data_IF_892353211502
#
_entry.id   IF_892353211502
#
_cell.length_a   1.000
_cell.length_b   1.000
_cell.length_c   1.000
_cell.angle_alpha   90.00
_cell.angle_beta   90.00
_cell.angle_gamma   90.00
#
_symmetry.space_group_name_H-M   'P 1'
#
loop_
_entity.id
_entity.type
_entity.pdbx_description
1 polymer ?
#
# COMPACT_ATOMS: atom_id res chain seq x y z
N UNK A 1 -36.86 12.26 -80.73
CA UNK A 1 -35.98 13.12 -80.01
C UNK A 1 -35.67 14.05 -78.98
N UNK A 2 -34.86 13.45 -78.01
CA UNK A 2 -33.69 13.28 -77.28
C UNK A 2 -33.57 14.72 -76.65
N UNK A 3 -33.00 14.75 -75.11
CA UNK A 3 -32.28 15.36 -74.54
C UNK A 3 -33.06 15.77 -73.43
N UNK A 4 -33.85 15.22 -72.88
CA UNK A 4 -34.42 15.84 -71.39
C UNK A 4 -34.61 14.82 -70.05
N UNK A 5 -33.62 13.74 -70.44
CA UNK A 5 -32.96 13.19 -69.35
C UNK A 5 -31.81 13.59 -68.43
N UNK A 6 -30.86 14.15 -69.52
CA UNK A 6 -29.52 14.64 -69.08
C UNK A 6 -29.10 15.75 -67.87
N UNK A 7 -30.37 16.50 -67.99
CA UNK A 7 -30.45 17.30 -66.96
C UNK A 7 -30.37 17.21 -65.03
N UNK A 8 -31.33 15.76 -65.08
CA UNK A 8 -31.97 15.77 -63.99
C UNK A 8 -30.72 14.34 -63.75
N UNK A 9 -29.45 14.35 -63.87
CA UNK A 9 -29.12 13.76 -63.52
C UNK A 9 -27.41 14.33 -63.03
N UNK A 10 -26.98 16.00 -63.47
CA UNK A 10 -26.28 16.62 -62.43
C UNK A 10 -26.87 17.37 -61.06
N UNK A 11 -28.01 17.15 -60.31
CA UNK A 11 -28.37 18.00 -59.58
C UNK A 11 -28.69 17.05 -58.14
N UNK A 12 -28.25 15.71 -58.29
CA UNK A 12 -27.91 14.71 -57.34
C UNK A 12 -26.71 14.33 -56.72
N UNK A 13 -25.57 15.31 -57.00
CA UNK A 13 -24.50 14.98 -57.02
C UNK A 13 -23.56 16.25 -56.01
N UNK A 14 -24.58 16.94 -54.98
CA UNK A 14 -24.08 18.09 -54.28
C UNK A 14 -24.98 18.05 -53.23
N UNK A 15 -24.77 17.21 -52.44
CA UNK A 15 -25.95 17.57 -50.81
C UNK A 15 -25.73 15.77 -50.40
N UNK A 16 -24.54 15.60 -50.19
CA UNK A 16 -23.63 14.63 -49.33
C UNK A 16 -22.46 14.85 -48.50
N UNK A 17 -22.59 16.21 -48.24
CA UNK A 17 -21.50 16.94 -47.11
C UNK A 17 -22.41 17.32 -46.19
N UNK A 18 -23.02 16.87 -45.29
CA UNK A 18 -23.44 16.36 -44.09
C UNK A 18 -22.35 16.14 -43.21
N UNK A 19 -21.21 16.88 -43.03
CA UNK A 19 -20.01 16.57 -42.32
C UNK A 19 -20.99 16.98 -41.00
N UNK A 20 -20.98 15.33 -39.82
CA UNK A 20 -21.56 15.23 -38.60
C UNK A 20 -20.41 16.15 -38.31
N UNK A 21 -20.29 17.80 -37.91
CA UNK A 21 -20.20 18.17 -36.60
C UNK A 21 -19.59 17.08 -35.79
N UNK A 22 -19.03 16.22 -35.85
CA UNK A 22 -18.46 15.74 -34.46
C UNK A 22 -18.59 17.26 -33.13
N UNK A 23 -18.95 17.19 -32.13
CA UNK A 23 -19.78 17.71 -31.51
C UNK A 23 -18.58 17.58 -30.72
N UNK A 24 -17.27 18.14 -30.67
CA UNK A 24 -16.15 18.00 -30.21
C UNK A 24 -16.42 17.66 -28.73
N UNK A 25 -16.56 16.87 -28.06
CA UNK A 25 -16.98 16.72 -26.63
C UNK A 25 -15.42 17.24 -25.99
N UNK A 26 -15.14 18.25 -25.51
CA UNK A 26 -14.08 18.25 -25.00
C UNK A 26 -13.70 18.07 -23.97
N UNK A 27 -12.72 17.09 -24.18
CA UNK A 27 -11.95 15.49 -23.98
C UNK A 27 -11.32 16.01 -22.95
N UNK A 28 -11.93 17.07 -21.96
CA UNK A 28 -11.28 17.08 -20.59
C UNK A 28 -12.33 15.76 -20.11
N UNK A 29 -11.81 14.90 -19.45
CA UNK A 29 -12.16 13.78 -18.59
C UNK A 29 -11.91 14.46 -17.55
N UNK A 30 -12.89 14.61 -16.75
CA UNK A 30 -13.53 15.29 -15.04
C UNK A 30 -12.25 14.62 -14.39
N UNK A 31 -11.80 13.94 -14.53
CA UNK A 31 -10.06 13.05 -14.15
C UNK A 31 -9.15 14.16 -14.13
N UNK A 32 -9.43 14.93 -14.79
CA UNK A 32 -7.69 15.55 -15.39
C UNK A 32 -7.26 16.91 -14.36
N UNK A 33 -6.88 16.56 -13.57
CA UNK A 33 -6.75 17.61 -11.91
C UNK A 33 -6.17 18.71 -12.97
N UNK A 34 -6.18 20.36 -12.84
CA UNK A 34 -5.62 20.95 -13.46
C UNK A 34 -4.65 21.96 -12.60
N UNK A 35 -3.60 22.48 -13.57
CA UNK A 35 -1.86 22.53 -12.84
C UNK A 35 -2.00 23.43 -11.41
N UNK A 36 -3.03 23.85 -11.23
CA UNK A 36 -3.90 24.35 -10.22
C UNK A 36 -3.98 23.65 -8.69
N UNK A 37 -4.87 22.58 -9.10
CA UNK A 37 -5.05 21.69 -8.20
C UNK A 37 -3.73 21.13 -7.88
N UNK A 38 -3.16 20.43 -8.75
CA UNK A 38 -1.65 19.83 -8.56
C UNK A 38 -0.96 20.48 -7.70
N UNK A 39 -0.38 21.94 -8.29
CA UNK A 39 0.06 23.11 -7.51
C UNK A 39 -0.02 23.01 -6.12
N UNK A 40 -1.63 22.88 -5.70
CA UNK A 40 -1.96 23.27 -4.47
C UNK A 40 -1.78 21.47 -3.59
N UNK A 41 -1.80 20.43 -4.09
CA UNK A 41 -1.79 18.82 -3.92
C UNK A 41 -0.14 19.02 -3.36
N UNK A 42 0.62 19.29 -4.19
CA UNK A 42 1.73 19.45 -3.94
C UNK A 42 2.58 20.31 -3.01
N UNK A 43 1.88 21.14 -2.46
CA UNK A 43 2.30 22.49 -1.46
C UNK A 43 1.65 21.30 0.02
N UNK A 44 0.35 20.87 -0.35
CA UNK A 44 0.10 19.89 0.78
C UNK A 44 0.92 18.91 1.35
N UNK A 45 1.92 17.90 0.15
CA UNK A 45 2.26 17.30 0.18
C UNK A 45 3.69 17.66 1.24
N UNK A 46 4.23 18.90 0.89
CA UNK A 46 5.25 19.31 1.33
C UNK A 46 5.28 19.81 2.70
N UNK A 47 3.79 20.04 3.20
CA UNK A 47 3.74 20.92 4.67
C UNK A 47 3.44 19.40 5.24
N UNK A 48 2.95 18.53 4.74
CA UNK A 48 2.49 17.13 5.33
C UNK A 48 3.43 16.00 5.61
N UNK A 49 4.38 15.67 4.21
CA UNK A 49 5.30 14.84 4.14
C UNK A 49 6.31 15.34 4.43
N UNK A 50 7.26 16.12 3.58
CA UNK A 50 8.56 16.28 3.27
C UNK A 50 9.03 17.23 4.46
N UNK A 51 8.33 18.19 5.02
CA UNK A 51 8.52 18.42 6.10
C UNK A 51 8.76 17.99 7.71
N UNK A 52 7.72 17.06 7.70
CA UNK A 52 7.62 16.83 9.27
C UNK A 52 8.48 15.23 9.37
N UNK A 53 8.52 14.40 7.91
CA UNK A 53 9.18 13.14 8.29
C UNK A 53 9.87 13.03 7.21
N UNK A 54 10.41 13.57 6.05
CA UNK A 54 11.83 13.65 4.70
C UNK A 54 11.41 12.58 3.95
N UNK A 55 9.95 12.17 3.61
CA UNK A 55 9.28 11.70 2.52
C UNK A 55 8.92 12.47 1.67
N UNK A 56 9.46 12.04 0.08
CA UNK A 56 9.44 12.17 -0.88
C UNK A 56 7.81 11.34 -1.36
N UNK A 57 6.78 12.18 -1.73
CA UNK A 57 5.66 11.24 -2.17
C UNK A 57 5.22 11.73 -3.49
N UNK A 58 5.44 10.51 -4.41
CA UNK A 58 5.10 11.05 -5.90
C UNK A 58 4.07 10.32 -6.54
N UNK A 59 3.32 11.46 -6.73
CA UNK A 59 2.14 10.48 -7.51
C UNK A 59 1.95 11.24 -9.05
N UNK A 60 2.87 12.11 -9.20
CA UNK A 60 2.87 12.20 -10.76
C UNK A 60 3.91 10.98 -11.24
N UNK A 61 3.35 10.54 -12.67
CA UNK A 61 3.89 9.48 -13.55
C UNK A 61 4.74 10.68 -14.08
N UNK A 62 6.25 10.63 -13.25
CA UNK A 62 7.42 11.11 -14.32
C UNK A 62 7.36 9.82 -15.23
N UNK A 63 8.15 10.47 -16.40
CA UNK A 63 8.78 9.60 -17.00
C UNK A 63 9.71 8.89 -16.80
N UNK A 64 9.81 7.78 -15.61
CA UNK A 64 10.77 7.24 -15.21
C UNK A 64 11.02 5.77 -15.35
N UNK A 65 12.03 5.40 -16.10
CA UNK A 65 12.54 4.16 -16.71
C UNK A 65 12.28 3.42 -15.75
N UNK A 66 10.96 2.82 -15.72
CA UNK A 66 10.19 1.38 -14.90
C UNK A 66 10.15 0.46 -16.65
N UNK A 67 11.03 -0.57 -16.37
CA UNK A 67 10.94 -1.87 -17.47
C UNK A 67 9.25 -1.70 -17.64
N UNK A 68 9.10 -1.50 -19.36
CA UNK A 68 8.34 -1.45 -20.56
C UNK A 68 7.34 -2.58 -20.67
N UNK A 69 7.43 -3.46 -19.41
CA UNK A 69 6.57 -4.97 -19.62
C UNK A 69 5.34 -4.77 -18.51
N UNK A 70 5.04 -3.58 -18.03
CA UNK A 70 3.87 -3.60 -17.75
C UNK A 70 3.44 -2.74 -18.02
N UNK A 71 1.87 -2.94 -18.25
CA UNK A 71 0.78 -1.82 -18.26
C UNK A 71 0.37 -1.17 -17.07
N UNK A 72 1.73 -0.27 -17.17
CA UNK A 72 1.49 1.31 -15.91
C UNK A 72 0.42 1.71 -16.73
N UNK A 73 -0.63 2.21 -16.16
CA UNK A 73 -1.43 3.60 -16.03
C UNK A 73 -1.26 4.65 -15.02
N UNK A 74 -1.74 5.71 -15.61
CA UNK A 74 -1.37 6.71 -14.79
C UNK A 74 -1.98 6.98 -13.66
N UNK A 75 -1.53 7.44 -12.25
CA UNK A 75 -2.55 7.14 -11.02
C UNK A 75 -3.52 8.17 -10.73
N UNK A 76 -5.05 8.22 -10.78
CA UNK A 76 -5.52 9.18 -10.72
C UNK A 76 -5.50 9.80 -9.38
N UNK A 77 -5.64 11.63 -9.56
CA UNK A 77 -5.26 12.59 -9.38
C UNK A 77 -5.90 12.23 -7.45
N UNK A 78 -7.58 12.31 -7.66
CA UNK A 78 -8.20 12.32 -6.61
C UNK A 78 -7.90 11.52 -5.36
N UNK A 79 -7.99 9.66 -6.68
CA UNK A 79 -7.45 8.85 -5.20
C UNK A 79 -6.30 9.00 -4.84
N UNK A 80 -4.85 9.84 -5.28
CA UNK A 80 -4.08 9.76 -4.56
C UNK A 80 -4.34 10.98 -3.67
N UNK A 81 -5.20 11.86 -3.79
CA UNK A 81 -5.15 12.71 -2.35
C UNK A 81 -5.60 11.86 -1.48
N UNK A 82 -6.95 11.37 -1.46
CA UNK A 82 -7.60 10.32 -0.62
C UNK A 82 -6.35 9.20 0.55
N UNK A 83 -5.35 8.95 -0.89
CA UNK A 83 -4.43 7.98 -0.30
C UNK A 83 -3.27 8.53 0.52
N UNK A 84 -3.14 9.78 0.42
CA UNK A 84 -1.60 10.27 1.02
C UNK A 84 -2.62 11.11 2.24
N UNK A 85 -3.35 11.19 2.57
CA UNK A 85 -4.44 11.67 3.66
C UNK A 85 -4.82 10.54 4.61
N UNK A 86 -5.05 8.89 4.17
CA UNK A 86 -5.32 8.00 4.83
C UNK A 86 -4.18 7.32 4.94
N UNK A 87 -2.91 7.31 4.73
CA UNK A 87 -1.77 6.70 4.82
C UNK A 87 -0.78 7.77 5.47
N UNK A 88 -1.05 9.14 5.66
CA UNK A 88 -0.24 10.51 6.88
C UNK A 88 -1.20 9.78 8.18
N UNK A 89 -2.91 9.45 8.09
CA UNK A 89 -3.67 9.28 9.07
C UNK A 89 -3.71 8.18 10.15
N UNK A 90 -3.48 6.98 9.18
CA UNK A 90 -3.56 5.43 9.91
C UNK A 90 -2.13 4.68 10.35
N UNK A 91 -1.15 5.62 9.26
CA UNK A 91 0.51 5.03 9.46
C UNK A 91 0.94 6.24 10.73
N UNK A 92 1.73 7.46 9.80
CA UNK A 92 2.54 8.20 10.21
C UNK A 92 1.91 9.19 11.35
N UNK A 93 0.70 9.45 11.67
CA UNK A 93 0.24 9.72 12.68
C UNK A 93 -0.04 8.79 14.03
N UNK A 94 -0.34 7.79 13.81
CA UNK A 94 -0.37 6.33 14.61
C UNK A 94 1.36 6.12 15.06
N UNK A 95 2.06 6.13 14.53
CA UNK A 95 3.58 6.13 14.61
C UNK A 95 4.01 7.53 15.82
N UNK A 96 3.52 8.73 15.48
CA UNK A 96 3.89 9.92 16.28
C UNK A 96 3.00 9.82 17.51
N UNK A 97 1.95 9.47 17.65
CA UNK A 97 1.20 9.16 18.68
C UNK A 97 1.60 8.49 19.67
N UNK A 98 2.49 7.59 18.74
CA UNK A 98 2.98 5.74 20.78
C UNK A 98 4.18 6.49 20.80
N UNK A 99 5.30 6.44 19.70
CA UNK A 99 6.58 6.76 19.70
C UNK A 99 7.24 7.86 19.35
N UNK A 100 6.36 9.09 18.95
CA UNK A 100 6.71 10.16 18.85
C UNK A 100 7.52 10.63 17.33
N UNK A 101 7.60 11.53 17.04
CA UNK A 101 8.03 12.34 15.55
C UNK A 101 9.15 11.45 15.03
N UNK A 102 10.48 11.58 16.35
CA UNK A 102 12.05 10.59 15.82
C UNK A 102 11.60 9.30 15.70
N UNK A 103 10.76 8.35 16.39
CA UNK A 103 10.07 7.31 15.66
C UNK A 103 10.00 6.96 14.61
N UNK A 104 8.81 7.86 14.33
CA UNK A 104 8.41 7.80 13.08
C UNK A 104 9.10 8.11 11.77
N UNK A 105 10.20 9.10 12.08
CA UNK A 105 10.79 9.52 11.35
C UNK A 105 12.39 8.22 11.06
N UNK A 106 12.71 7.47 11.96
CA UNK A 106 13.65 6.87 12.03
C UNK A 106 13.19 5.16 11.35
N UNK A 107 11.71 5.33 11.14
CA UNK A 107 11.32 4.00 10.20
C UNK A 107 10.67 4.54 8.74
N UNK A 108 10.74 5.95 8.54
CA UNK A 108 10.05 6.20 7.63
C UNK A 108 10.85 5.92 6.09
N UNK A 109 10.43 5.49 4.85
CA UNK A 109 10.77 5.51 3.72
C UNK A 109 11.23 7.28 3.31
N UNK A 110 11.94 6.83 2.30
CA UNK A 110 12.33 8.24 1.76
C UNK A 110 11.38 8.71 0.29
N UNK A 111 10.76 7.56 -0.10
CA UNK A 111 10.24 7.60 -1.01
C UNK A 111 9.07 7.37 -1.17
N UNK A 112 7.68 7.73 -1.07
CA UNK A 112 6.39 6.91 -1.80
C UNK A 112 5.84 7.22 -3.30
N UNK A 113 5.85 5.89 -3.98
CA UNK A 113 5.26 5.98 -5.27
C UNK A 113 4.25 5.60 -5.68
N UNK A 114 3.16 6.21 -6.33
CA UNK A 114 1.76 5.73 -6.65
C UNK A 114 1.70 5.41 -7.95
N UNK A 115 0.97 3.87 -8.36
CA UNK A 115 1.04 3.98 -9.72
C UNK A 115 -0.51 3.23 -10.01
N UNK A 116 -0.98 3.53 -11.22
CA UNK A 116 -2.31 3.60 -11.69
C UNK A 116 -2.85 1.75 -12.06
N UNK A 117 -2.03 1.13 -11.70
CA UNK A 117 -2.34 -0.17 -12.35
C UNK A 117 -1.52 -1.23 -11.31
N UNK A 118 -2.16 -2.37 -10.87
CA UNK A 118 -1.49 -3.41 -10.18
C UNK A 118 -0.47 -4.01 -11.29
N UNK A 119 0.80 -4.40 -10.21
CA UNK A 119 1.43 -5.13 -11.30
C UNK A 119 1.54 -6.61 -10.50
N UNK A 120 1.77 -7.46 -11.85
CA UNK A 120 1.59 -8.93 -11.69
C UNK A 120 3.08 -9.42 -12.14
N UNK A 121 3.95 -10.15 -10.71
CA UNK A 121 4.96 -10.90 -10.82
C UNK A 121 4.65 -11.75 -10.18
N UNK A 122 4.94 -13.29 -10.78
CA UNK A 122 4.91 -14.66 -10.32
C UNK A 122 3.45 -15.22 -9.62
N UNK A 123 2.28 -14.56 -9.94
CA UNK A 123 0.99 -15.49 -9.40
C UNK A 123 0.44 -14.93 -7.95
N UNK A 124 1.87 -13.77 -7.62
CA UNK A 124 1.19 -13.18 -6.21
C UNK A 124 1.14 -11.35 -6.65
N UNK A 125 0.20 -11.06 -6.50
CA UNK A 125 -0.16 -9.70 -6.66
C UNK A 125 1.06 -8.28 -5.77
N UNK A 126 1.51 -7.58 -6.16
CA UNK A 126 2.39 -7.19 -5.13
C UNK A 126 1.77 -6.02 -5.61
N UNK A 127 1.02 -5.34 -4.17
CA UNK A 127 0.47 -4.40 -4.44
C UNK A 127 1.30 -2.91 -3.38
N UNK A 128 2.44 -3.26 -2.72
CA UNK A 128 3.70 -2.50 -2.30
C UNK A 128 5.32 -3.19 -2.44
N UNK A 129 5.74 -2.28 -3.03
CA UNK A 129 7.37 -3.07 -3.12
C UNK A 129 8.06 -2.09 -2.21
N UNK A 130 8.89 -2.50 -1.57
CA UNK A 130 10.12 -1.81 -0.93
C UNK A 130 11.49 -1.54 -1.78
N UNK A 131 12.31 -0.93 -1.96
CA UNK A 131 13.58 -0.93 -2.41
C UNK A 131 14.83 -0.66 -1.18
N UNK A 132 15.05 -1.63 -0.06
CA UNK A 132 16.21 -1.18 0.79
C UNK A 132 15.19 -0.14 1.96
N UNK A 133 14.16 -0.34 2.28
CA UNK A 133 13.72 0.82 3.12
C UNK A 133 13.26 2.23 2.43
N UNK A 134 14.02 2.33 1.24
CA UNK A 134 14.01 3.74 0.33
C UNK A 134 12.90 4.14 0.06
N UNK A 135 12.15 3.22 -0.76
CA UNK A 135 11.15 3.89 -1.98
C UNK A 135 9.71 2.22 -1.46
N UNK A 136 8.82 2.77 -0.83
CA UNK A 136 7.51 2.41 -1.27
C UNK A 136 6.71 2.20 -2.77
N UNK A 137 6.24 1.82 -3.25
CA UNK A 137 5.67 1.82 -4.03
C UNK A 137 4.07 1.00 -4.18
N UNK A 138 3.32 1.74 -4.20
CA UNK A 138 1.82 1.49 -3.82
C UNK A 138 1.01 1.32 -4.79
N UNK A 139 0.53 0.11 -5.71
CA UNK A 139 -0.12 0.20 -6.58
C UNK A 139 -1.57 0.35 -6.38
N UNK A 140 -2.56 0.81 -7.14
CA UNK A 140 -3.87 1.53 -6.76
C UNK A 140 -5.19 1.37 -8.16
N UNK A 141 -6.23 1.63 -7.91
CA UNK A 141 -7.18 1.81 -9.00
C UNK A 141 -8.24 2.13 -8.51
N UNK A 142 -9.58 2.29 -9.41
CA UNK A 142 -10.71 2.70 -9.26
C UNK A 142 -11.53 1.86 -8.13
N UNK A 143 -11.20 0.55 -8.49
CA UNK A 143 -11.77 -0.84 -8.06
C UNK A 143 -11.63 -0.65 -6.19
N UNK A 144 -10.18 0.02 -5.51
CA UNK A 144 -10.45 0.08 -4.02
C UNK A 144 -11.87 0.77 -3.59
N UNK A 145 -11.99 -0.17 -2.32
CA UNK A 145 -12.75 0.27 -1.76
C UNK A 145 -12.02 1.14 -0.06
N UNK A 146 -11.87 2.49 -0.10
CA UNK A 146 -10.71 3.11 0.79
C UNK A 146 -11.65 2.67 2.03
N UNK A 147 -12.67 2.63 2.32
CA UNK A 147 -13.29 2.34 3.47
C UNK A 147 -13.52 0.77 4.16
N UNK A 148 -13.31 -0.16 3.21
CA UNK A 148 -12.95 -1.26 3.79
C UNK A 148 -11.44 -1.61 4.17
N UNK A 149 -11.22 -1.45 5.48
CA UNK A 149 -10.55 -1.50 6.38
C UNK A 149 -9.36 -2.79 6.39
N UNK A 150 -10.41 -3.61 6.43
CA UNK A 150 -10.04 -5.38 5.83
C UNK A 150 -8.90 -5.43 4.21
N UNK A 151 -9.95 -4.93 3.43
CA UNK A 151 -8.90 -4.49 2.27
C UNK A 151 -7.67 -3.95 2.21
N UNK A 152 -7.75 -2.69 2.41
CA UNK A 152 -6.51 -1.65 3.02
C UNK A 152 -5.55 -1.88 3.76
N UNK A 153 -5.84 -2.70 4.85
CA UNK A 153 -5.19 -3.69 5.38
C UNK A 153 -4.28 -4.75 4.68
N UNK A 154 -5.13 -5.48 3.43
CA UNK A 154 -4.55 -6.48 2.81
C UNK A 154 -3.77 -5.85 1.85
N UNK A 155 -3.71 -5.05 1.42
CA UNK A 155 -3.25 -4.24 0.18
C UNK A 155 -1.95 -3.38 0.40
N UNK A 156 -2.37 -2.86 1.63
CA UNK A 156 -0.95 -1.66 1.61
C UNK A 156 -0.73 -1.62 3.14
N UNK A 157 -1.23 -1.73 4.24
CA UNK A 157 -1.05 -1.10 5.74
C UNK A 157 -0.17 -2.26 6.02
N UNK A 158 -0.74 -3.85 6.06
CA UNK A 158 0.44 -4.72 5.96
C UNK A 158 1.64 -4.72 5.68
N UNK A 159 1.89 -4.71 4.31
CA UNK A 159 3.37 -4.38 3.73
C UNK A 159 4.16 -3.16 4.13
N UNK A 160 3.41 -2.01 4.10
CA UNK A 160 3.92 -1.19 4.85
C UNK A 160 4.60 -1.32 6.32
N UNK A 161 3.55 -1.37 7.38
CA UNK A 161 4.20 -2.16 8.68
C UNK A 161 5.49 -3.13 8.39
N UNK A 162 5.03 -4.09 7.26
CA UNK A 162 6.18 -5.04 7.31
C UNK A 162 7.44 -4.38 6.71
N UNK A 163 7.69 -3.59 5.88
CA UNK A 163 8.69 -2.78 5.86
C UNK A 163 9.47 -2.19 6.58
N UNK A 164 8.68 -1.27 7.25
CA UNK A 164 9.48 -0.53 8.37
C UNK A 164 10.05 -1.14 9.98
N UNK A 165 9.08 -2.54 9.96
CA UNK A 165 9.81 -2.93 10.77
C UNK A 165 11.09 -3.79 10.91
N UNK A 166 11.60 -4.18 8.99
CA UNK A 166 12.80 -4.28 8.47
C UNK A 166 13.75 -2.80 9.11
N UNK A 167 13.42 -1.56 8.54
CA UNK A 167 13.86 -1.01 8.53
C UNK A 167 14.06 -0.47 10.06
N UNK A 168 13.44 -0.50 11.35
CA UNK A 168 14.08 -0.75 12.31
C UNK A 168 15.11 -1.44 12.95
N UNK A 169 14.79 -3.08 12.13
CA UNK A 169 16.11 -4.20 12.41
C UNK A 169 17.16 -3.40 12.01
N UNK A 170 17.42 -2.75 10.75
CA UNK A 170 18.59 -2.37 10.36
C UNK A 170 19.11 -1.16 11.09
N UNK A 171 18.41 -0.80 11.58
CA UNK A 171 19.31 0.67 12.33
C UNK A 171 19.28 0.08 13.91
N UNK A 172 19.04 -0.92 14.85
CA UNK A 172 18.72 -1.50 16.11
C UNK A 172 18.41 -2.79 15.86
N UNK A 173 19.76 -3.69 16.14
CA UNK A 173 19.48 -5.29 15.38
C UNK A 173 18.44 -5.87 16.73
N UNK A 174 17.70 -6.92 15.69
CA UNK A 174 16.05 -7.41 17.30
C UNK A 174 17.24 -8.61 17.82
N UNK A 175 16.58 -8.98 18.95
CA UNK A 175 17.39 -9.82 19.33
C UNK A 175 17.92 -11.15 18.51
N UNK A 176 19.27 -11.72 18.65
CA UNK A 176 19.58 -12.84 17.65
C UNK A 176 19.03 -14.34 18.47
N UNK A 177 17.99 -14.39 19.57
CA UNK A 177 17.86 -15.52 19.92
C UNK A 177 16.18 -15.94 19.48
N UNK A 178 15.66 -14.79 18.66
CA UNK A 178 14.52 -15.01 17.97
C UNK A 178 15.33 -15.85 16.95
N UNK A 179 15.88 -15.84 16.42
CA UNK A 179 16.35 -16.92 14.78
C UNK A 179 16.24 -18.09 15.41
N UNK A 180 16.51 -18.53 16.68
CA UNK A 180 16.42 -19.88 17.08
C UNK A 180 15.30 -20.41 17.04
N UNK A 181 14.01 -19.79 17.54
CA UNK A 181 12.68 -19.93 18.02
C UNK A 181 12.16 -21.13 16.81
N UNK A 182 12.55 -20.84 15.68
CA UNK A 182 12.18 -21.83 14.54
C UNK A 182 13.30 -22.21 13.75
N UNK A 183 14.41 -22.42 14.58
CA UNK A 183 15.15 -23.23 13.64
C UNK A 183 15.45 -24.33 12.96
N UNK A 184 15.38 -24.86 11.86
CA UNK A 184 15.25 -25.82 11.43
C UNK A 184 13.58 -26.16 10.63
N UNK A 185 12.83 -24.71 10.51
CA UNK A 185 11.68 -24.86 9.91
C UNK A 185 11.47 -24.14 9.20
N UNK A 186 12.15 -23.39 9.07
CA UNK A 186 12.25 -22.05 7.66
C UNK A 186 12.86 -22.55 6.16
N UNK A 187 11.93 -22.22 5.34
CA UNK A 187 12.15 -22.55 4.22
C UNK A 187 12.35 -21.52 2.90
N UNK A 188 13.68 -21.25 2.48
CA UNK A 188 13.76 -19.66 1.79
C UNK A 188 13.51 -19.90 0.58
N UNK A 189 13.30 -20.78 0.36
CA UNK A 189 12.94 -21.50 -1.12
C UNK A 189 11.74 -22.31 -0.67
N UNK A 190 10.27 -21.96 -1.68
CA UNK A 190 9.29 -22.80 -1.64
C UNK A 190 8.02 -22.26 -0.70
N UNK A 191 8.42 -21.44 -0.04
CA UNK A 191 7.88 -20.92 1.26
C UNK A 191 6.01 -20.60 0.84
N UNK A 192 5.97 -19.98 -0.65
CA UNK A 192 4.76 -20.03 -1.27
C UNK A 192 3.99 -21.26 -1.42
N UNK A 193 4.73 -22.25 -1.06
CA UNK A 193 3.62 -23.67 -1.37
C UNK A 193 3.08 -24.13 -0.52
N UNK A 194 3.50 -23.46 1.09
CA UNK A 194 3.17 -24.05 2.39
C UNK A 194 2.07 -22.82 2.33
N UNK A 195 0.77 -23.65 2.96
CA UNK A 195 -0.51 -23.06 3.08
C UNK A 195 -0.16 -22.54 4.94
N UNK A 196 -1.38 -21.80 5.76
CA UNK A 196 -1.23 -20.97 6.66
C UNK A 196 -1.98 -22.40 7.56
N UNK A 197 -2.68 -23.18 7.61
CA UNK A 197 -2.51 -24.60 8.35
C UNK A 197 -1.42 -25.66 8.62
N UNK A 198 -0.30 -25.36 7.57
CA UNK A 198 0.60 -26.04 8.07
C UNK A 198 1.68 -25.35 8.37
N UNK A 199 1.52 -23.89 8.28
CA UNK A 199 2.96 -23.48 9.09
C UNK A 199 2.39 -22.46 10.17
N UNK A 200 0.72 -22.89 10.69
CA UNK A 200 0.82 -21.88 11.94
C UNK A 200 1.73 -22.96 13.29
N UNK A 201 0.96 -24.46 13.12
CA UNK A 201 1.51 -25.18 13.94
C UNK A 201 3.25 -25.18 14.31
N UNK A 202 4.43 -24.23 13.57
CA UNK A 202 5.12 -24.46 13.38
C UNK A 202 5.63 -22.85 13.93
N UNK A 203 4.50 -22.35 14.64
CA UNK A 203 5.13 -20.57 15.02
C UNK A 203 4.83 -19.50 13.56
N UNK A 204 4.79 -19.91 12.79
CA UNK A 204 5.07 -18.62 11.54
C UNK A 204 2.98 -18.24 11.35
N UNK A 205 2.91 -17.07 11.81
CA UNK A 205 2.00 -16.09 11.14
C UNK A 205 1.49 -15.82 10.04
N UNK A 206 2.66 -16.36 9.32
CA UNK A 206 2.07 -16.28 7.72
C UNK A 206 3.00 -17.69 6.80
N UNK A 207 2.84 -17.64 5.56
CA UNK A 207 3.82 -18.94 5.00
C UNK A 207 4.63 -17.50 4.93
N UNK A 208 4.54 -16.66 4.48
CA UNK A 208 5.88 -15.84 4.21
C UNK A 208 6.99 -15.67 5.24
N UNK A 209 6.23 -15.63 6.66
CA UNK A 209 6.82 -15.26 7.77
C UNK A 209 7.88 -17.15 8.18
N UNK A 210 7.45 -17.73 7.29
CA UNK A 210 8.12 -19.12 7.26
C UNK A 210 9.79 -19.14 6.19
N UNK A 211 9.85 -18.23 6.00
CA UNK A 211 10.95 -18.35 4.48
C UNK A 211 12.58 -18.09 5.52
N UNK A 212 12.43 -16.64 6.46
CA UNK A 212 13.78 -16.62 7.07
C UNK A 212 13.57 -15.58 7.93
N UNK A 213 13.94 -15.99 9.60
CA UNK A 213 14.18 -15.51 10.47
C UNK A 213 13.73 -13.63 10.50
N UNK A 214 14.24 -12.78 9.39
CA UNK A 214 13.99 -11.04 9.15
C UNK A 214 12.77 -10.96 8.64
N UNK A 215 12.09 -11.66 8.20
CA UNK A 215 10.79 -12.04 7.32
C UNK A 215 9.83 -12.05 7.96
N UNK A 216 10.29 -13.16 9.22
CA UNK A 216 9.26 -13.49 10.30
C UNK A 216 9.02 -12.79 11.20
N UNK A 217 9.83 -11.87 12.07
CA UNK A 217 9.49 -11.32 13.36
C UNK A 217 9.07 -9.96 12.13
N UNK A 218 9.10 -9.40 11.39
CA UNK A 218 8.74 -8.19 10.25
C UNK A 218 7.05 -9.21 9.90
N UNK A 219 7.07 -9.78 10.02
CA UNK A 219 5.22 -10.54 9.64
C UNK A 219 4.65 -10.63 11.27
N UNK A 220 5.30 -11.20 11.88
CA UNK A 220 4.77 -10.85 13.10
C UNK A 220 4.39 -9.73 13.67
N UNK A 221 5.13 -8.50 13.67
CA UNK A 221 5.32 -7.11 13.62
C UNK A 221 3.63 -6.51 13.15
N UNK A 222 4.02 -6.79 11.62
CA UNK A 222 2.88 -6.27 10.26
C UNK A 222 1.30 -7.14 10.69
N UNK A 223 1.61 -8.10 11.02
CA UNK A 223 0.47 -8.94 11.37
C UNK A 223 -0.35 -8.63 12.57
N UNK A 224 0.59 -8.40 13.49
CA UNK A 224 0.41 -8.17 14.91
C UNK A 224 -0.30 -6.84 14.81
N UNK A 225 0.10 -6.02 14.31
CA UNK A 225 -0.17 -4.28 14.00
C UNK A 225 -1.72 -3.94 13.04
N UNK A 226 -2.00 -4.96 12.67
CA UNK A 226 -2.76 -4.94 11.26
C UNK A 226 -4.22 -5.72 11.36
N UNK A 227 -3.76 -7.07 11.98
CA UNK A 227 -5.40 -8.31 11.78
C UNK A 227 -6.46 -7.68 13.24
N UNK A 228 -7.33 -7.68 12.47
CA UNK A 228 -8.53 -7.73 13.93
C UNK A 228 -8.37 -8.73 14.50
N UNK A 229 -9.06 -8.64 15.82
CA UNK A 229 -8.69 -9.23 16.82
C UNK A 229 -9.14 -10.70 16.92
N UNK A 230 -10.27 -11.15 15.92
CA UNK A 230 -10.57 -12.55 15.23
C UNK A 230 -9.85 -13.20 14.25
N UNK A 231 -9.14 -12.10 13.38
CA UNK A 231 -7.87 -12.48 12.48
C UNK A 231 -6.97 -13.12 13.40
N UNK A 232 -6.65 -12.35 14.24
CA UNK A 232 -5.58 -12.87 15.30
C UNK A 232 -5.22 -14.58 15.50
N UNK A 233 -6.71 -14.00 16.38
CA UNK A 233 -7.05 -15.51 16.83
C UNK A 233 -7.57 -16.68 16.14
N UNK A 234 -7.82 -16.52 15.14
CA UNK A 234 -7.80 -17.24 14.06
C UNK A 234 -6.45 -17.95 13.58
N UNK A 235 -5.17 -17.41 13.29
CA UNK A 235 -3.78 -17.90 13.36
C UNK A 235 -3.74 -18.57 14.44
N UNK A 236 -4.29 -18.02 15.59
CA UNK A 236 -3.34 -19.08 16.89
C UNK A 236 -4.56 -20.40 17.10
N UNK A 237 -5.41 -20.35 16.59
CA UNK A 237 -6.72 -21.41 16.27
C UNK A 237 -6.11 -22.63 15.46
N UNK A 238 -5.71 -22.27 14.63
CA UNK A 238 -4.90 -22.59 13.37
C UNK A 238 -2.90 -23.55 13.97
N UNK A 239 -2.66 -22.52 14.82
CA UNK A 239 -1.33 -22.79 15.51
C UNK A 239 -1.46 -23.72 16.61
N UNK A 240 -2.75 -24.09 17.24
CA UNK A 240 -2.70 -25.51 18.11
C UNK A 240 -2.34 -25.59 19.37
N UNK A 241 -1.68 -26.31 19.90
CA UNK A 241 -0.87 -26.65 21.13
C UNK A 241 0.21 -26.71 20.95
N UNK A 242 0.64 -26.85 19.62
CA UNK A 242 2.22 -26.79 19.40
C UNK A 242 2.94 -24.95 19.02
N UNK A 243 2.10 -24.53 17.93
CA UNK A 243 2.30 -22.99 17.62
C UNK A 243 1.72 -22.01 18.56
N UNK A 244 1.34 -22.26 19.16
CA UNK A 244 0.61 -21.09 19.68
C UNK A 244 1.68 -20.68 21.02
N UNK A 245 2.34 -21.49 21.71
CA UNK A 245 3.34 -20.64 22.55
C UNK A 245 4.42 -19.50 21.93
N UNK A 246 4.56 -20.97 20.76
CA UNK A 246 5.48 -20.16 19.53
C UNK A 246 5.77 -19.23 19.25
N UNK A 247 3.92 -18.64 18.70
CA UNK A 247 3.90 -17.48 18.39
C UNK A 247 3.69 -16.16 19.47
N UNK A 248 3.47 -16.68 20.50
CA UNK A 248 3.33 -16.08 21.78
C UNK A 248 5.05 -15.74 22.22
N UNK A 249 5.80 -16.35 22.20
CA UNK A 249 7.27 -16.14 22.78
C UNK A 249 7.61 -15.29 21.49
N UNK A 250 7.62 -15.69 19.98
CA UNK A 250 7.74 -14.46 19.20
C UNK A 250 7.31 -13.19 19.63
N UNK A 251 6.19 -12.85 19.66
CA UNK A 251 5.23 -11.47 19.99
C UNK A 251 5.71 -10.90 21.08
N UNK A 252 6.16 -11.67 22.44
CA UNK A 252 6.39 -11.36 23.54
C UNK A 252 7.69 -10.60 23.43
N UNK A 253 9.07 -11.53 22.67
CA UNK A 253 9.85 -10.57 22.03
C UNK A 253 10.45 -9.36 21.15
N UNK A 254 8.76 -9.29 20.72
CA UNK A 254 9.01 -8.18 19.53
C UNK A 254 8.18 -7.00 20.32
N UNK A 255 7.40 -7.56 21.39
CA UNK A 255 7.19 -6.01 22.26
C UNK A 255 8.32 -6.12 23.05
N UNK A 256 9.24 -6.75 23.42
CA UNK A 256 9.98 -6.38 24.29
C UNK A 256 11.42 -5.66 23.48
N UNK A 257 11.39 -5.58 22.27
CA UNK A 257 12.69 -4.91 21.24
C UNK A 257 11.72 -3.80 21.31
N UNK A 258 10.35 -3.76 20.94
CA UNK A 258 10.19 -2.30 20.59
C UNK A 258 10.26 -1.64 21.50
N UNK A 259 10.20 -1.82 23.10
CA UNK A 259 9.85 -1.40 23.74
C UNK A 259 11.43 -0.99 24.27
N UNK A 260 12.49 -1.62 24.32
CA UNK A 260 13.71 -1.61 24.89
C UNK A 260 14.58 -1.04 24.08
N UNK A 261 14.81 -0.36 22.81
CA UNK A 261 15.26 -0.03 21.57
C UNK A 261 14.64 1.09 21.56
N UNK A 262 12.98 1.31 21.00
CA UNK A 262 12.44 2.41 20.79
C UNK A 262 11.35 2.76 21.38
N UNK A 263 11.46 2.60 22.69
CA UNK A 263 10.13 3.11 23.80
C UNK A 263 8.94 3.09 23.19
N UNK A 264 8.28 2.17 22.19
CA UNK A 264 7.06 2.12 21.94
C UNK A 264 6.44 0.73 22.58
N UNK A 265 4.94 1.03 22.87
CA UNK A 265 4.40 0.10 23.45
C UNK A 265 3.45 -0.03 22.07
N UNK A 266 3.63 -1.29 21.60
CA UNK A 266 2.93 -2.08 20.46
C UNK A 266 2.09 -2.83 20.62
N UNK A 267 1.28 -2.87 21.68
CA UNK A 267 -0.10 -2.73 22.07
C UNK A 267 -0.86 -2.16 22.11
N UNK A 268 -0.26 -0.49 22.75
CA UNK A 268 -0.92 0.70 22.47
C UNK A 268 -1.05 0.92 20.74
N UNK A 269 0.25 0.73 20.41
CA UNK A 269 0.22 1.37 18.74
C UNK A 269 -0.61 0.36 17.49
N UNK A 270 -0.99 -1.06 18.44
CA UNK A 270 -1.86 -1.72 17.63
C UNK A 270 -3.26 -1.28 18.06
N UNK A 271 -3.86 -0.73 18.90
CA UNK A 271 -5.47 0.09 19.47
C UNK A 271 -5.40 1.44 18.36
N UNK A 272 -4.00 1.81 18.35
CA UNK A 272 -3.96 3.35 17.85
C UNK A 272 -4.38 3.16 16.43
N UNK A 273 -3.50 2.32 15.49
CA UNK A 273 -4.03 1.77 14.26
C UNK A 273 -5.21 1.62 13.85
N UNK A 274 -5.87 0.70 14.62
CA UNK A 274 -7.58 -0.06 14.67
C UNK A 274 -8.53 1.54 15.09
N UNK A 275 -7.81 2.48 15.94
CA UNK A 275 -9.00 3.51 15.93
C UNK A 275 -8.67 4.43 15.06
N UNK A 276 -7.50 5.08 14.33
CA UNK A 276 -7.38 5.50 13.03
C UNK A 276 -7.74 4.81 12.16
N UNK A 277 -7.90 4.05 11.40
CA UNK A 277 -8.46 3.09 10.46
C UNK A 277 -9.76 2.93 10.37
N UNK A 278 -10.56 2.82 11.88
CA UNK A 278 -12.08 3.26 11.40
C UNK A 278 -12.26 4.69 12.02
N UNK A 279 -11.24 5.46 11.66
CA UNK A 279 -11.69 6.94 11.51
C UNK A 279 -11.58 7.62 10.12
N UNK A 280 -11.37 6.48 9.10
CA UNK A 280 -10.88 7.11 7.90
C UNK A 280 -12.45 7.63 7.19
N UNK A 281 -13.50 7.30 7.21
CA UNK A 281 -14.33 7.86 6.90
C UNK A 281 -15.08 9.32 7.40
N UNK A 282 -14.18 9.33 8.77
CA UNK A 282 -14.65 10.91 8.83
C UNK A 282 -13.29 11.61 8.53
N UNK A 283 -12.26 11.85 8.00
CA UNK A 283 -11.39 12.64 7.15
C UNK A 283 -11.99 13.20 6.31
N UNK A 284 -11.85 14.66 5.61
CA UNK A 284 -11.78 15.06 4.36
C UNK A 284 -11.30 15.01 3.25
N UNK A 285 -11.55 13.35 2.80
CA UNK A 285 -11.31 12.83 1.53
C UNK A 285 -11.20 13.52 0.14
N UNK A 286 -12.89 14.57 -0.06
CA UNK A 286 -12.64 14.60 -1.11
C UNK A 286 -12.45 16.53 -1.54
N UNK A 287 -11.37 17.15 -0.57
CA UNK A 287 -10.74 17.79 -0.35
C UNK A 287 -9.10 18.07 -0.15
N UNK A 288 -8.50 18.95 -0.63
CA UNK A 288 -7.08 19.07 -0.07
C UNK A 288 -6.86 19.94 1.22
N UNK A 289 -6.98 21.10 1.29
CA UNK A 289 -7.24 21.76 2.37
C UNK A 289 -8.66 21.47 3.44
#
# INVERSE_FOLDING_TARGET
MKNWYIYLLCILVSSNFFACQDDDLEDQSIFDASEKEKSEFDRWLLENYVNPYNIDFKYRMEHIESDYTHNLVPTDFWLSVKLAKIVKHCWLEAYDEVGGLDFTRACAPKVIHLIGSASWDKGTYTLGTAEGGLKVTLYMGNWLDLTNVDRMNEYYFKVMHHEFAHILHQKKNYPVDYDKISAGNYTPTGWQNRKLAEVAPLGFVTPYAGSKPSEDIAEVTACFLTYPEAQWENVMTLAGEKGKPIIDQKLAMVKKYMKDSWQVDLDLLRKVIARRTNEISELDLDHIY
#
